data_IF_173620534257
#
_entry.id   IF_173620534257
#
_cell.length_a   1.000
_cell.length_b   1.000
_cell.length_c   1.000
_cell.angle_alpha   90.00
_cell.angle_beta   90.00
_cell.angle_gamma   90.00
#
_symmetry.space_group_name_H-M   'P 1'
#
loop_
_entity.id
_entity.type
_entity.pdbx_description
1 polymer ?
#
# COMPACT_ATOMS: atom_id res chain seq x y z
N UNK A 1 -5.95 11.63 24.49
CA UNK A 1 -5.37 12.25 23.11
C UNK A 1 -5.86 12.89 22.70
N UNK A 2 -5.25 13.61 22.42
CA UNK A 2 -5.75 15.38 21.76
C UNK A 2 -5.73 14.81 20.03
N UNK A 3 -6.59 15.08 19.59
CA UNK A 3 -6.53 15.31 17.87
C UNK A 3 -5.82 16.30 17.74
N UNK A 4 -4.98 16.04 16.84
CA UNK A 4 -4.03 17.32 16.56
C UNK A 4 -4.65 17.25 15.15
N UNK A 5 -5.75 18.21 15.02
CA UNK A 5 -6.14 18.67 13.47
C UNK A 5 -4.71 19.80 12.99
N UNK A 6 -4.00 18.53 12.25
CA UNK A 6 -2.99 19.42 11.51
C UNK A 6 -3.87 20.30 10.10
N UNK A 7 -3.37 21.36 9.81
CA UNK A 7 -3.62 22.49 9.30
C UNK A 7 -3.54 21.75 7.38
N UNK A 8 -4.42 20.53 7.25
CA UNK A 8 -4.64 19.89 5.94
C UNK A 8 -4.54 20.49 4.80
N UNK A 9 -4.64 21.91 4.79
CA UNK A 9 -4.80 23.13 3.66
C UNK A 9 -3.35 22.35 2.54
N UNK A 10 -4.07 21.11 1.63
CA UNK A 10 -3.02 20.74 0.63
C UNK A 10 -3.54 22.32 -0.35
N UNK A 11 -2.03 22.34 -0.46
CA UNK A 11 -1.93 23.71 -1.35
C UNK A 11 -1.62 22.51 -2.86
N UNK A 12 -3.12 22.95 -3.67
CA UNK A 12 -3.42 22.47 -4.89
C UNK A 12 -1.83 22.40 -5.42
N UNK A 13 -1.21 21.49 -5.79
CA UNK A 13 -0.04 21.47 -6.71
C UNK A 13 -0.44 22.11 -8.23
N UNK A 14 0.47 23.65 -8.58
CA UNK A 14 -0.23 24.12 -9.50
C UNK A 14 0.34 22.80 -10.79
N UNK A 15 -1.75 22.98 -11.48
CA UNK A 15 -1.64 22.09 -11.95
C UNK A 15 -0.56 21.71 -13.62
N UNK A 16 0.29 20.18 -13.12
CA UNK A 16 1.12 19.89 -14.33
C UNK A 16 0.76 19.33 -15.04
N UNK A 17 1.27 18.60 -15.90
CA UNK A 17 1.16 16.82 -16.48
C UNK A 17 -0.18 16.20 -15.71
N UNK A 18 -1.01 15.89 -16.55
CA UNK A 18 -2.00 14.91 -16.07
C UNK A 18 -1.59 13.50 -15.50
N UNK A 19 -1.69 13.07 -14.25
CA UNK A 19 -1.55 11.93 -13.51
C UNK A 19 -2.33 10.83 -13.91
N UNK A 20 -3.37 11.21 -14.22
CA UNK A 20 -4.51 10.22 -14.71
C UNK A 20 -4.45 10.74 -16.24
N UNK A 21 -3.43 9.44 -17.10
CA UNK A 21 -3.16 9.40 -18.14
C UNK A 21 -3.97 9.21 -19.61
N UNK A 22 -4.33 9.49 -20.66
CA UNK A 22 -5.06 9.07 -21.53
C UNK A 22 -5.12 7.63 -21.78
N UNK A 23 -4.36 7.17 -21.73
CA UNK A 23 -4.15 5.49 -21.66
C UNK A 23 -4.85 4.76 -20.18
N UNK A 24 -4.71 5.42 -19.60
CA UNK A 24 -5.43 4.76 -17.76
C UNK A 24 -6.84 5.26 -18.38
N UNK A 25 -7.35 6.35 -18.88
CA UNK A 25 -8.49 6.39 -19.29
C UNK A 25 -9.23 5.77 -19.86
N UNK A 26 -8.38 5.29 -20.77
CA UNK A 26 -9.09 4.23 -22.22
C UNK A 26 -9.60 2.90 -21.49
N UNK A 27 -8.31 2.65 -20.43
CA UNK A 27 -8.08 1.02 -19.87
C UNK A 27 -9.52 0.84 -19.45
N UNK A 28 -9.88 1.55 -18.16
CA UNK A 28 -10.75 2.38 -17.31
C UNK A 28 -12.31 2.29 -18.09
N UNK A 29 -12.19 3.31 -19.35
CA UNK A 29 -13.10 2.90 -20.24
C UNK A 29 -14.30 1.37 -20.99
N UNK A 30 -12.70 0.84 -20.65
CA UNK A 30 -12.81 -0.44 -22.09
C UNK A 30 -12.64 -1.61 -21.38
N UNK A 31 -12.41 -2.01 -19.93
CA UNK A 31 -12.07 -3.01 -19.07
C UNK A 31 -12.88 -3.24 -18.02
N UNK A 32 -13.10 -2.04 -17.62
CA UNK A 32 -13.86 -1.65 -16.27
C UNK A 32 -15.13 -1.40 -15.99
N UNK A 33 -15.45 -0.26 -17.25
CA UNK A 33 -16.51 0.55 -17.17
C UNK A 33 -17.48 -0.59 -17.79
N UNK A 34 -17.76 -1.64 -18.65
CA UNK A 34 -18.26 -2.67 -19.12
C UNK A 34 -18.85 -3.68 -17.34
N UNK A 35 -17.77 -3.99 -16.92
CA UNK A 35 -17.91 -4.81 -15.83
C UNK A 35 -18.65 -4.33 -14.05
N UNK A 36 -18.86 -2.85 -13.97
CA UNK A 36 -19.34 -2.80 -13.32
C UNK A 36 -20.59 -1.34 -13.67
N UNK A 37 -21.87 -1.79 -12.47
CA UNK A 37 -23.26 -0.75 -13.03
C UNK A 37 -23.24 0.47 -12.86
N UNK A 38 -22.15 1.04 -12.16
CA UNK A 38 -21.59 2.66 -12.14
C UNK A 38 -20.32 2.92 -12.34
N UNK A 39 -19.73 4.62 -12.72
CA UNK A 39 -18.95 4.88 -12.44
C UNK A 39 -18.50 4.93 -11.22
N UNK A 40 -19.33 5.22 -10.44
CA UNK A 40 -18.66 4.92 -8.68
C UNK A 40 -17.69 3.77 -8.35
N UNK A 41 -18.40 2.69 -8.71
CA UNK A 41 -17.56 1.24 -8.27
C UNK A 41 -16.55 1.37 -9.24
N UNK A 42 -16.10 2.13 -10.26
CA UNK A 42 -14.53 1.64 -11.10
C UNK A 42 -13.54 2.91 -10.17
N UNK A 43 -13.98 3.32 -8.77
CA UNK A 43 -13.13 3.91 -7.98
C UNK A 43 -11.85 3.28 -7.77
N UNK A 44 -12.20 1.74 -6.95
CA UNK A 44 -11.06 0.88 -6.53
C UNK A 44 -10.00 0.43 -8.06
N UNK A 45 -10.60 0.18 -9.01
CA UNK A 45 -9.68 0.24 -10.11
C UNK A 45 -9.08 1.40 -10.79
N UNK A 46 -9.48 2.41 -11.03
CA UNK A 46 -8.79 3.72 -10.95
C UNK A 46 -7.64 4.48 -10.21
N UNK A 47 -8.31 3.73 -8.58
CA UNK A 47 -6.72 3.76 -7.75
C UNK A 47 -5.92 2.79 -7.71
N UNK A 48 -6.00 2.08 -7.99
CA UNK A 48 -5.03 0.99 -8.11
C UNK A 48 -4.26 1.49 -9.27
N UNK A 49 -4.98 1.48 -10.88
CA UNK A 49 -3.93 2.00 -11.65
C UNK A 49 -2.69 3.21 -11.38
N UNK A 50 -3.36 3.95 -10.80
CA UNK A 50 -2.79 5.44 -10.07
C UNK A 50 -1.38 4.87 -9.38
N UNK A 51 -1.89 3.65 -8.04
CA UNK A 51 -0.97 3.41 -7.27
C UNK A 51 0.03 2.92 -8.05
N UNK A 52 -0.15 2.10 -9.07
CA UNK A 52 0.81 0.56 -9.72
C UNK A 52 2.02 1.76 -10.55
N UNK A 53 0.83 2.84 -10.81
CA UNK A 53 1.81 3.55 -12.02
C UNK A 53 3.02 4.56 -11.41
N UNK A 54 2.21 5.31 -10.20
CA UNK A 54 3.26 5.88 -9.42
C UNK A 54 3.88 5.72 -7.85
N UNK A 55 3.50 3.96 -7.26
CA UNK A 55 3.87 3.32 -6.28
C UNK A 55 2.87 4.38 -5.03
N UNK A 56 2.66 5.21 -5.47
CA UNK A 56 1.38 5.84 -4.24
C UNK A 56 0.37 6.58 -5.12
N UNK A 57 -0.62 7.29 -4.30
CA UNK A 57 -1.57 8.18 -4.89
C UNK A 57 -1.27 9.50 -4.27
N UNK A 58 -1.16 10.37 -5.38
CA UNK A 58 -1.15 11.79 -5.24
C UNK A 58 -2.39 12.63 -5.02
N UNK A 59 -2.50 13.80 -3.99
CA UNK A 59 -4.02 14.41 -4.18
C UNK A 59 -4.37 14.74 -5.47
N UNK A 60 -3.14 15.34 -6.64
CA UNK A 60 -4.30 15.69 -8.24
C UNK A 60 -4.37 14.13 -8.52
N UNK A 61 -4.04 13.37 -8.31
CA UNK A 61 -4.65 11.88 -9.28
C UNK A 61 -6.00 11.49 -8.62
N UNK A 62 -6.53 11.79 -7.36
CA UNK A 62 -7.78 11.78 -6.74
C UNK A 62 -8.62 12.86 -7.15
N UNK A 63 -8.11 13.83 -7.80
CA UNK A 63 -8.96 14.91 -8.36
C UNK A 63 -9.37 14.57 -9.29
N UNK A 64 -8.48 14.06 -10.05
CA UNK A 64 -8.42 13.48 -11.79
C UNK A 64 -9.48 12.42 -11.68
N UNK A 65 -9.13 11.79 -10.68
CA UNK A 65 -10.20 10.36 -11.00
C UNK A 65 -11.82 10.73 -10.58
N UNK A 66 -12.11 11.36 -9.64
CA UNK A 66 -13.30 12.07 -9.29
C UNK A 66 -13.83 12.80 -10.22
N UNK A 67 -12.74 14.03 -10.85
CA UNK A 67 -13.52 14.49 -12.22
C UNK A 67 -13.55 13.57 -13.28
N UNK A 68 -13.23 12.27 -13.51
CA UNK A 68 -13.62 11.14 -14.47
C UNK A 68 -14.33 10.64 -14.29
N UNK A 69 -14.68 10.40 -13.08
CA UNK A 69 -16.07 9.40 -12.58
C UNK A 69 -16.78 9.99 -12.33
N UNK A 70 -16.82 11.59 -12.43
CA UNK A 70 -18.07 12.34 -12.28
C UNK A 70 -18.41 12.32 -10.80
N UNK A 71 -17.72 11.79 -9.96
CA UNK A 71 -17.53 11.77 -8.51
C UNK A 71 -17.15 13.23 -7.79
N UNK A 72 -17.57 13.54 -6.43
CA UNK A 72 -17.05 14.23 -5.81
C UNK A 72 -15.43 13.83 -4.92
N UNK A 73 -14.69 14.47 -5.06
CA UNK A 73 -13.51 14.52 -4.66
C UNK A 73 -13.30 13.78 -3.04
N UNK A 74 -13.96 14.36 -2.29
CA UNK A 74 -14.50 13.77 -1.18
C UNK A 74 -14.78 12.30 -1.10
N UNK A 75 -15.54 11.78 -2.15
CA UNK A 75 -15.78 10.63 -1.85
C UNK A 75 -14.75 9.30 -2.63
N UNK A 76 -13.92 9.94 -3.30
CA UNK A 76 -12.81 9.37 -4.10
C UNK A 76 -11.93 9.23 -2.77
N UNK A 77 -11.41 10.47 -2.31
CA UNK A 77 -10.52 10.11 -0.75
C UNK A 77 -11.39 9.38 0.65
N UNK A 78 -12.65 9.42 0.49
CA UNK A 78 -13.22 8.41 1.61
C UNK A 78 -12.80 7.14 1.26
N UNK A 79 -12.90 6.62 -0.18
CA UNK A 79 -12.58 5.50 -0.36
C UNK A 79 -10.94 5.33 -0.52
N UNK A 80 -9.79 5.57 -0.79
CA UNK A 80 -8.80 6.00 -0.72
C UNK A 80 -8.29 5.80 0.61
N UNK A 81 -9.39 6.68 1.85
CA UNK A 81 -8.32 6.50 2.99
C UNK A 81 -9.18 5.03 4.35
N UNK A 82 -10.39 4.92 3.40
CA UNK A 82 -10.72 3.21 3.78
C UNK A 82 -9.93 2.16 3.83
N UNK A 83 -9.81 1.56 2.73
CA UNK A 83 -8.74 0.55 2.66
C UNK A 83 -7.16 0.99 2.85
N UNK A 84 -6.77 -0.28 3.36
CA UNK A 84 -5.55 0.12 3.73
C UNK A 84 -4.56 -0.37 2.59
N UNK A 85 -4.60 -0.39 1.69
CA UNK A 85 -3.88 -1.25 0.71
C UNK A 85 -3.52 0.63 -0.08
N UNK A 86 -4.41 1.63 0.15
CA UNK A 86 -3.74 2.85 -0.97
C UNK A 86 -2.77 3.64 -0.05
N UNK A 87 -2.04 3.95 -0.32
CA UNK A 87 -1.26 4.72 -0.23
C UNK A 87 -0.90 6.41 -0.69
N UNK A 88 -0.83 7.32 0.52
CA UNK A 88 -1.43 9.06 0.04
C UNK A 88 0.21 9.65 0.10
N UNK A 89 1.03 8.35 0.62
CA UNK A 89 2.21 9.22 0.48
C UNK A 89 2.91 7.74 -0.09
N UNK A 90 4.63 8.82 -0.42
CA UNK A 90 5.48 8.33 -0.88
C UNK A 90 5.66 7.16 0.19
N UNK A 91 5.89 5.91 -0.14
CA UNK A 91 6.22 4.33 0.53
C UNK A 91 7.68 3.91 0.06
N UNK A 92 8.63 3.39 1.03
CA UNK A 92 9.82 2.13 0.57
C UNK A 92 9.54 1.78 -0.90
N UNK A 93 10.53 0.78 -1.19
CA UNK A 93 10.71 0.26 -2.10
C UNK A 93 10.22 -1.33 -1.47
N UNK A 94 10.44 -1.69 -0.73
CA UNK A 94 9.67 -2.94 0.68
C UNK A 94 8.44 -2.39 1.36
N UNK A 95 7.69 -2.62 1.25
CA UNK A 95 6.60 -2.52 2.42
C UNK A 95 6.29 -3.52 3.81
N UNK A 96 6.98 -3.58 4.79
CA UNK A 96 7.13 -4.30 5.97
C UNK A 96 6.15 -4.28 6.79
N UNK A 97 5.19 -5.32 7.00
CA UNK A 97 3.65 -5.19 7.16
C UNK A 97 3.66 -6.16 8.38
N UNK A 98 3.56 -6.18 9.36
CA UNK A 98 3.65 -6.73 10.15
C UNK A 98 2.42 -6.78 10.91
N UNK A 99 1.83 -8.08 11.12
CA UNK A 99 0.34 -8.37 11.43
C UNK A 99 0.22 -8.17 13.26
N UNK A 100 -0.41 -7.68 13.32
CA UNK A 100 -0.26 -7.41 15.09
C UNK A 100 -1.67 -7.65 15.70
N UNK A 101 -2.45 -8.74 15.38
CA UNK A 101 -3.27 -8.91 15.60
C UNK A 101 -3.30 -10.24 16.78
N UNK A 102 -4.70 -10.72 17.48
CA UNK A 102 -4.28 -10.91 18.54
C UNK A 102 -3.59 -12.86 18.15
N UNK A 103 -3.52 -13.67 17.49
CA UNK A 103 -2.57 -14.69 17.58
C UNK A 103 -1.24 -13.90 17.01
N UNK A 104 -1.39 -13.49 16.60
CA UNK A 104 0.56 -13.15 16.28
C UNK A 104 1.25 -12.26 17.43
N UNK A 105 0.48 -11.37 17.98
CA UNK A 105 0.41 -10.97 19.20
C UNK A 105 1.51 -12.07 20.23
N UNK A 106 0.02 -12.49 20.53
CA UNK A 106 0.75 -14.16 21.56
C UNK A 106 1.99 -14.95 21.08
N UNK A 107 2.01 -14.78 19.64
CA UNK A 107 2.85 -15.57 18.70
C UNK A 107 4.47 -15.05 18.64
N UNK A 108 4.46 -13.09 19.26
CA UNK A 108 5.68 -12.88 19.42
C UNK A 108 6.17 -11.21 18.13
N UNK A 109 4.75 -11.02 17.73
CA UNK A 109 4.74 -10.67 16.56
C UNK A 109 5.71 -8.90 16.70
N UNK A 110 5.26 -8.58 18.38
CA UNK A 110 5.28 -7.30 18.55
C UNK A 110 7.17 -7.53 18.60
N UNK A 111 8.13 -8.38 19.09
CA UNK A 111 9.64 -8.60 18.86
C UNK A 111 9.90 -8.44 17.93
N UNK A 112 8.50 -8.84 16.69
CA UNK A 112 9.12 -8.87 15.28
C UNK A 112 9.23 -7.16 15.06
N UNK A 113 8.43 -6.31 15.45
CA UNK A 113 7.92 -5.17 14.85
C UNK A 113 8.96 -3.99 15.76
N UNK A 114 9.23 -4.91 17.09
CA UNK A 114 10.94 -3.79 17.85
C UNK A 114 11.78 -4.17 17.32
N UNK A 115 12.24 -5.59 16.92
CA UNK A 115 13.48 -5.52 16.00
C UNK A 115 13.67 -4.89 14.65
N UNK A 116 12.57 -4.99 13.69
CA UNK A 116 12.89 -4.18 12.61
C UNK A 116 12.77 -2.74 12.76
N UNK A 117 12.15 -1.88 14.06
CA UNK A 117 12.40 -0.88 13.98
C UNK A 117 13.93 -0.20 14.49
N UNK A 118 14.15 -1.38 15.30
CA UNK A 118 15.91 -1.55 15.89
C UNK A 118 16.73 -1.30 14.55
N UNK A 119 16.84 -2.29 13.76
CA UNK A 119 17.41 -2.49 12.64
C UNK A 119 17.72 -1.34 12.07
N UNK A 120 16.32 -1.16 10.98
CA UNK A 120 15.56 -0.16 9.94
C UNK A 120 16.00 1.64 10.74
N UNK A 121 15.81 1.90 11.88
CA UNK A 121 15.84 3.27 12.75
C UNK A 121 15.15 3.69 11.94
N UNK A 122 13.65 3.74 12.60
CA UNK A 122 12.23 3.91 11.76
C UNK A 122 11.53 3.45 13.03
N UNK A 123 10.67 4.20 13.13
CA UNK A 123 9.32 4.18 13.74
C UNK A 123 8.39 3.45 13.04
N UNK A 124 6.98 2.77 13.79
CA UNK A 124 5.80 2.17 12.64
C UNK A 124 5.69 3.38 12.21
N UNK A 125 5.24 3.06 10.76
CA UNK A 125 4.50 4.42 9.88
C UNK A 125 5.57 5.55 9.40
N UNK A 126 6.80 4.75 9.51
CA UNK A 126 7.65 5.70 8.72
C UNK A 126 8.51 4.95 7.90
N UNK A 127 9.47 6.08 6.80
CA UNK A 127 10.12 4.59 5.82
C UNK A 127 11.59 5.99 5.93
N UNK A 128 12.42 4.51 5.80
CA UNK A 128 14.11 5.04 5.94
C UNK A 128 14.36 5.89 4.87
N UNK A 129 15.61 6.72 5.62
CA UNK A 129 15.88 7.81 4.91
C UNK A 129 16.40 7.38 3.04
N UNK A 130 17.43 6.19 2.84
CA UNK A 130 17.12 5.75 1.49
C UNK A 130 16.13 5.04 0.97
N UNK A 131 15.24 5.44 1.72
CA UNK A 131 13.57 4.87 0.80
C UNK A 131 13.59 3.40 -0.10
N UNK A 132 14.36 2.44 1.10
CA UNK A 132 14.01 0.95 0.49
C UNK A 132 13.28 0.40 1.27
N UNK A 133 13.06 0.82 2.97
CA UNK A 133 12.06 0.28 3.64
C UNK A 133 10.76 1.43 3.90
N UNK A 134 9.64 1.07 4.09
CA UNK A 134 8.29 1.51 5.13
C UNK A 134 7.84 -0.02 5.84
N UNK A 135 8.07 0.41 7.45
CA UNK A 135 7.73 -0.46 8.34
C UNK A 135 6.09 0.39 8.65
N UNK A 136 5.18 -1.09 8.82
CA UNK A 136 4.08 -0.45 9.37
C UNK A 136 3.53 -2.03 9.98
N UNK A 137 2.30 -1.69 10.71
CA UNK A 137 1.83 -2.38 11.55
C UNK A 137 0.31 -2.83 10.83
N UNK A 138 -0.30 -4.39 10.77
CA UNK A 138 -1.54 -4.64 10.21
C UNK A 138 -2.36 -4.85 11.17
N UNK A 139 -3.63 -4.63 11.07
CA UNK A 139 -4.62 -6.24 12.19
C UNK A 139 -5.03 -7.08 12.05
N UNK A 140 -4.88 -7.28 10.76
CA UNK A 140 -4.74 -9.13 10.20
C UNK A 140 -4.37 -9.52 9.00
N UNK A 141 -3.83 -10.12 9.14
CA UNK A 141 -3.35 -11.25 7.70
C UNK A 141 -4.20 -12.29 7.07
N UNK A 142 -4.78 -12.77 8.10
CA UNK A 142 -5.62 -13.83 7.83
C UNK A 142 -4.66 -15.34 8.11
N UNK A 143 -3.61 -15.16 8.54
CA UNK A 143 -2.61 -16.44 8.53
C UNK A 143 -2.43 -16.77 10.27
N UNK A 144 -3.85 -17.25 10.95
CA UNK A 144 -3.77 -16.69 12.35
C UNK A 144 -3.02 -18.30 12.92
N UNK A 145 -3.30 -19.64 12.09
CA UNK A 145 -2.99 -20.69 11.78
C UNK A 145 -1.62 -21.05 11.96
N UNK A 146 -0.49 -19.80 11.35
CA UNK A 146 0.92 -20.08 11.25
C UNK A 146 1.46 -18.83 11.65
N UNK A 147 0.62 -18.46 13.08
CA UNK A 147 1.42 -17.26 13.28
C UNK A 147 2.74 -17.32 13.98
N UNK A 148 3.50 -16.17 13.88
CA UNK A 148 3.49 -14.68 13.94
C UNK A 148 3.48 -14.55 12.12
N UNK A 149 3.14 -13.46 11.67
CA UNK A 149 3.12 -13.14 9.68
C UNK A 149 3.11 -11.76 9.80
N UNK A 150 4.31 -11.88 8.31
CA UNK A 150 4.29 -10.71 7.91
C UNK A 150 4.46 -10.42 6.33
N UNK A 151 4.03 -9.75 6.25
CA UNK A 151 3.93 -9.40 4.50
C UNK A 151 4.64 -8.41 4.11
N UNK A 152 5.53 -8.75 2.96
CA UNK A 152 6.96 -7.68 2.29
C UNK A 152 6.56 -7.89 0.87
N UNK A 153 5.88 -6.67 0.98
CA UNK A 153 5.10 -6.18 -0.36
C UNK A 153 4.12 -6.88 -0.21
N UNK A 154 3.93 -7.84 -1.11
CA UNK A 154 2.65 -8.92 -1.59
C UNK A 154 3.36 -10.54 -1.28
N UNK A 155 4.19 -10.73 -0.51
CA UNK A 155 4.65 -12.61 0.05
C UNK A 155 4.48 -12.07 1.32
N UNK A 156 3.33 -13.07 2.06
CA UNK A 156 3.67 -13.60 2.92
C UNK A 156 4.25 -14.59 3.34
N UNK A 157 4.75 -14.32 4.52
CA UNK A 157 6.07 -14.61 5.41
C UNK A 157 4.88 -15.68 6.94
N UNK A 158 5.11 -16.43 7.33
CA UNK A 158 4.94 -17.23 8.15
C UNK A 158 5.64 -17.98 9.19
N UNK A 159 4.80 -18.09 10.35
CA UNK A 159 5.74 -18.69 11.28
C UNK A 159 7.40 -18.15 11.68
N UNK A 160 7.64 -16.72 11.53
CA UNK A 160 8.33 -16.33 11.52
C UNK A 160 9.47 -15.87 13.37
N UNK A 161 10.62 -16.19 13.02
CA UNK A 161 11.21 -15.97 14.05
C UNK A 161 11.71 -14.86 14.19
N UNK A 162 12.87 -13.95 14.79
CA UNK A 162 13.47 -12.66 14.82
C UNK A 162 14.33 -13.00 13.68
N UNK A 163 15.07 -14.22 13.65
CA UNK A 163 16.01 -14.13 13.25
C UNK A 163 16.33 -14.94 11.56
N UNK A 164 14.67 -15.59 11.60
CA UNK A 164 14.45 -15.98 9.83
C UNK A 164 14.14 -14.35 8.91
N UNK A 165 13.41 -13.61 10.28
CA UNK A 165 12.90 -12.02 9.93
C UNK A 165 14.17 -11.65 9.15
N UNK A 166 15.06 -11.39 9.55
CA UNK A 166 16.79 -10.75 9.94
C UNK A 166 17.35 -11.26 8.36
N UNK A 167 17.09 -12.79 8.23
CA UNK A 167 18.15 -13.18 6.98
C UNK A 167 16.87 -12.85 5.40
N UNK A 168 15.99 -12.44 5.99
CA UNK A 168 14.61 -12.30 4.91
C UNK A 168 15.36 -10.77 4.68
N UNK A 169 15.34 -9.91 5.24
CA UNK A 169 15.28 -8.56 5.07
C UNK A 169 16.70 -8.71 4.48
N UNK A 170 18.15 -8.88 5.03
CA UNK A 170 19.09 -9.01 4.07
C UNK A 170 19.57 -9.96 3.05
N UNK A 171 18.31 -10.42 2.27
CA UNK A 171 18.23 -11.27 0.91
C UNK A 171 17.46 -10.61 0.38
N UNK A 172 16.79 -9.34 0.59
CA UNK A 172 15.89 -9.14 -0.63
C UNK A 172 16.63 -8.14 -1.16
N UNK A 173 16.00 -8.62 -2.63
CA UNK A 173 16.56 -8.23 -3.79
C UNK A 173 16.70 -6.70 -4.16
N UNK A 174 17.87 -5.46 -4.94
CA UNK A 174 18.33 -4.27 -5.48
C UNK A 174 16.15 -3.78 -5.99
N UNK A 175 16.40 -4.49 -6.49
CA UNK A 175 14.64 -4.64 -7.44
C UNK A 175 13.46 -4.87 -6.74
N UNK A 176 12.82 -4.21 -6.54
CA UNK A 176 11.19 -5.09 -5.50
C UNK A 176 10.84 -5.74 -6.67
N UNK A 177 10.72 -5.28 -7.81
CA UNK A 177 10.33 -6.34 -8.77
C UNK A 177 10.32 -7.79 -9.20
N UNK A 178 11.33 -7.92 -8.61
CA UNK A 178 12.09 -9.35 -8.68
C UNK A 178 11.80 -10.19 -7.41
N UNK A 179 11.29 -9.81 -6.25
CA UNK A 179 10.61 -10.05 -4.97
C UNK A 179 9.10 -10.26 -5.15
N UNK A 180 8.71 -11.30 -5.88
CA UNK A 180 7.21 -11.88 -6.25
C UNK A 180 7.41 -13.27 -5.31
N UNK A 181 5.81 -13.66 -4.97
CA UNK A 181 5.65 -15.03 -4.61
C UNK A 181 5.57 -15.68 -5.55
N UNK A 182 6.59 -16.93 -6.10
CA UNK A 182 6.22 -17.96 -6.99
C UNK A 182 5.42 -18.78 -7.22
N UNK A 183 4.12 -18.87 -6.25
CA UNK A 183 3.07 -19.83 -6.22
C UNK A 183 2.20 -18.92 -6.58
N UNK A 184 2.00 -17.46 -7.34
CA UNK A 184 1.13 -16.60 -7.66
C UNK A 184 1.65 -16.51 -9.35
N UNK A 185 0.89 -16.84 -9.68
CA UNK A 185 1.15 -16.48 -11.38
C UNK A 185 0.53 -15.41 -11.59
N UNK A 186 1.27 -14.15 -11.49
CA UNK A 186 0.66 -12.89 -11.97
C UNK A 186 1.17 -12.88 -13.24
N UNK A 187 0.47 -13.67 -14.49
CA UNK A 187 0.46 -14.06 -15.48
C UNK A 187 -0.83 -12.06 -15.81
N UNK A 188 0.12 -11.50 -16.32
CA UNK A 188 -0.38 -10.35 -17.11
C UNK A 188 -1.52 -10.13 -17.67
N UNK A 189 -2.66 -10.72 -16.95
CA UNK A 189 -4.25 -10.13 -17.46
C UNK A 189 -4.68 -8.56 -17.37
N UNK A 190 -3.28 -8.08 -17.93
CA UNK A 190 -3.43 -6.64 -18.29
C UNK A 190 -3.76 -6.41 -19.77
#
# INVERSE_FOLDING_TARGET
>A
MAWLVEDRRTQLAAAGESLLTEAMKTELREKYFPRYPTKRAVTLPALHLVQHTYGWIPTQALQEVAQFLELAPAEVLDTATFYEEYWLKPKGKYLLQVCRSLSCEICGSRDLTDHLSKKLKVEVGETTPDKRFTLIELECLGSCGTAPAVLVNEVLHENLTVKQLDELIDKLPEDPHAYHDPTIDWKDEH
#
